data_IF_959243629979
#
_entry.id   IF_959243629979
#
_cell.length_a   1.000
_cell.length_b   1.000
_cell.length_c   1.000
_cell.angle_alpha   90.00
_cell.angle_beta   90.00
_cell.angle_gamma   90.00
#
_symmetry.space_group_name_H-M   'P 1'
#
loop_
_entity.id
_entity.type
_entity.pdbx_description
1 polymer ?
#
# COMPACT_ATOMS: atom_id res chain seq x y z
N UNK A 1 -20.12 73.39 72.32
CA UNK A 1 -21.34 72.42 71.28
C UNK A 1 -21.19 71.46 70.72
N UNK A 2 -20.90 70.31 70.94
CA UNK A 2 -20.07 69.35 70.57
C UNK A 2 -20.08 68.67 69.26
N UNK A 3 -18.86 68.82 68.11
CA UNK A 3 -18.88 68.47 66.97
C UNK A 3 -18.18 66.98 66.94
N UNK A 4 -18.77 65.91 66.73
CA UNK A 4 -18.36 64.50 66.70
C UNK A 4 -18.17 64.24 65.09
N UNK A 5 -16.75 64.31 64.73
CA UNK A 5 -15.92 63.71 63.72
C UNK A 5 -16.10 62.16 64.12
N UNK A 6 -16.60 61.64 62.40
CA UNK A 6 -16.75 60.27 62.00
C UNK A 6 -15.79 60.06 61.76
N UNK A 7 -14.73 59.35 61.55
CA UNK A 7 -13.84 58.86 61.09
C UNK A 7 -14.05 57.31 60.24
N UNK A 8 -14.52 57.45 58.87
CA UNK A 8 -14.80 55.96 58.43
C UNK A 8 -13.28 55.73 58.18
N UNK A 9 -13.00 54.32 58.26
CA UNK A 9 -11.79 53.72 57.96
C UNK A 9 -12.28 52.43 56.74
N UNK A 10 -11.46 52.78 55.65
CA UNK A 10 -11.12 52.57 54.25
C UNK A 10 -10.69 51.01 54.34
N UNK A 11 -11.14 50.04 54.77
CA UNK A 11 -10.27 48.75 54.82
C UNK A 11 -10.36 47.95 53.47
N UNK A 12 -9.36 48.62 52.86
CA UNK A 12 -8.74 47.54 50.87
C UNK A 12 -8.72 46.21 51.35
N UNK A 13 -9.91 45.54 50.79
CA UNK A 13 -9.36 44.21 50.68
C UNK A 13 -8.65 43.75 49.42
N UNK A 14 -7.83 43.41 49.49
CA UNK A 14 -6.94 43.34 48.24
C UNK A 14 -7.16 42.03 48.31
N UNK A 15 -7.80 41.28 47.08
CA UNK A 15 -8.58 40.25 47.01
C UNK A 15 -7.52 39.58 45.84
N UNK A 16 -6.32 39.11 46.37
CA UNK A 16 -5.63 38.09 45.44
C UNK A 16 -6.23 36.96 44.93
N UNK A 17 -6.40 37.25 43.60
CA UNK A 17 -7.11 36.00 42.91
C UNK A 17 -5.69 35.12 42.23
N UNK A 18 -5.71 34.10 42.92
CA UNK A 18 -4.46 33.06 42.87
C UNK A 18 -5.24 32.36 41.40
N UNK A 19 -4.91 32.54 40.04
CA UNK A 19 -4.82 32.11 38.73
C UNK A 19 -4.05 30.93 38.35
N UNK A 20 -4.70 29.98 39.51
CA UNK A 20 -4.15 28.46 38.84
C UNK A 20 -3.98 28.35 37.82
N UNK A 21 -2.84 28.57 37.13
CA UNK A 21 -2.95 27.85 35.82
C UNK A 21 -2.48 26.88 35.73
N UNK A 22 -3.65 25.90 35.52
CA UNK A 22 -3.92 24.41 35.33
C UNK A 22 -3.03 24.31 34.20
N UNK A 23 -1.88 24.09 34.73
CA UNK A 23 -0.96 23.31 33.32
C UNK A 23 -1.32 22.15 32.56
N UNK A 24 -2.22 22.35 31.57
CA UNK A 24 -2.63 21.31 30.83
C UNK A 24 -1.58 20.20 30.35
N UNK A 25 -1.99 19.26 31.03
CA UNK A 25 -0.89 17.99 30.53
C UNK A 25 -0.98 18.08 29.18
N UNK A 26 0.86 18.08 29.11
CA UNK A 26 1.82 17.90 27.84
C UNK A 26 0.86 17.23 26.93
N UNK A 27 0.32 17.76 25.60
CA UNK A 27 -0.42 16.40 24.78
C UNK A 27 0.53 15.38 24.10
N UNK A 28 -0.17 14.48 24.60
CA UNK A 28 0.84 13.00 24.47
C UNK A 28 1.31 13.11 22.99
N UNK A 29 2.41 12.95 22.88
CA UNK A 29 3.04 13.17 21.17
C UNK A 29 3.26 10.77 21.07
N UNK A 30 2.26 11.09 20.25
CA UNK A 30 2.63 9.41 19.79
C UNK A 30 3.46 9.38 18.76
N UNK A 31 4.16 8.08 18.76
CA UNK A 31 5.06 6.92 18.16
C UNK A 31 4.59 6.44 17.67
N UNK A 32 5.12 6.40 16.21
CA UNK A 32 4.61 5.35 15.14
C UNK A 32 5.71 4.38 14.84
N UNK A 33 6.08 3.37 14.54
CA UNK A 33 6.58 2.30 13.44
C UNK A 33 6.61 2.20 13.01
N UNK A 34 6.46 2.59 11.39
CA UNK A 34 6.23 1.86 10.10
C UNK A 34 7.55 1.42 8.97
N UNK A 35 7.18 -0.09 8.36
CA UNK A 35 8.37 -0.41 7.96
C UNK A 35 7.56 -1.31 6.91
N UNK A 36 8.61 -1.01 5.70
CA UNK A 36 8.27 -2.05 4.29
C UNK A 36 9.82 -2.83 4.26
N UNK A 37 9.59 -3.90 2.75
CA UNK A 37 10.80 -4.39 2.61
C UNK A 37 10.98 -4.04 0.96
N UNK A 38 11.89 -3.82 0.48
CA UNK A 38 12.67 -3.63 -1.20
C UNK A 38 11.76 -3.00 -2.37
N UNK A 39 11.10 -1.79 -1.92
CA UNK A 39 10.40 -0.53 -1.99
C UNK A 39 11.56 -0.09 -2.47
N UNK A 40 11.23 0.64 -4.24
CA UNK A 40 11.69 1.31 -5.17
C UNK A 40 11.32 2.93 -5.02
N UNK A 41 10.21 3.05 -4.18
CA UNK A 41 9.58 4.32 -4.08
C UNK A 41 8.64 4.50 -2.50
N UNK A 42 8.25 5.62 -1.79
CA UNK A 42 7.28 5.57 -0.92
C UNK A 42 6.21 5.20 -1.86
N UNK A 43 4.99 3.77 -0.93
CA UNK A 43 3.87 3.29 -1.18
C UNK A 43 3.00 4.47 -1.33
N UNK A 44 1.93 4.31 -1.91
CA UNK A 44 0.88 5.42 -1.63
C UNK A 44 0.28 5.35 -1.00
N UNK A 45 -0.22 3.91 -0.17
CA UNK A 45 -1.08 3.67 1.40
C UNK A 45 -0.07 4.23 2.43
N UNK A 46 0.95 4.53 2.61
CA UNK A 46 1.61 5.51 3.54
C UNK A 46 1.38 6.69 3.05
N UNK A 47 1.20 7.18 1.93
CA UNK A 47 1.12 8.61 1.35
C UNK A 47 -0.57 8.85 2.19
N UNK A 48 -1.25 8.30 1.88
CA UNK A 48 -2.82 8.10 2.36
C UNK A 48 -3.04 7.83 3.76
N UNK A 49 -2.25 6.92 4.46
CA UNK A 49 -1.81 6.92 6.20
C UNK A 49 -1.96 8.22 6.38
N UNK A 50 -0.97 9.03 5.95
CA UNK A 50 -0.36 10.29 6.53
C UNK A 50 -1.47 11.71 6.75
N UNK A 51 -2.24 11.41 5.20
CA UNK A 51 -3.00 12.90 5.26
C UNK A 51 -4.34 11.96 6.03
N UNK A 52 -4.84 10.22 6.09
CA UNK A 52 -5.81 10.09 7.03
C UNK A 52 -5.23 10.59 8.32
N UNK A 53 -4.61 10.29 9.14
CA UNK A 53 -3.87 10.88 10.20
C UNK A 53 -4.04 12.04 10.71
N UNK A 54 -3.30 12.95 9.34
CA UNK A 54 -3.61 14.32 9.45
C UNK A 54 -5.02 15.19 9.53
N UNK A 55 -6.22 14.12 8.97
CA UNK A 55 -7.42 14.69 8.80
C UNK A 55 -7.79 14.50 10.17
N UNK A 56 -7.47 13.21 11.00
CA UNK A 56 -8.10 12.75 12.52
C UNK A 56 -7.68 13.93 13.72
N UNK A 57 -6.64 14.93 13.03
CA UNK A 57 -5.35 15.96 14.27
C UNK A 57 -4.74 15.38 14.41
N UNK A 58 -3.70 14.15 13.47
CA UNK A 58 -2.43 13.61 14.14
C UNK A 58 -1.50 14.80 13.15
N UNK A 59 -0.67 15.80 13.82
CA UNK A 59 0.23 16.34 13.01
C UNK A 59 1.42 15.99 13.57
N UNK A 60 2.60 15.25 12.38
CA UNK A 60 4.02 14.59 12.13
C UNK A 60 4.86 15.89 12.80
N UNK A 61 5.46 15.90 13.93
CA UNK A 61 6.12 17.17 14.69
C UNK A 61 5.82 17.94 15.53
N UNK A 62 4.31 17.49 15.80
CA UNK A 62 3.69 18.25 16.55
C UNK A 62 3.54 17.25 17.88
N UNK A 63 2.11 15.95 17.97
CA UNK A 63 1.40 15.40 18.54
C UNK A 63 1.81 14.41 17.61
N UNK A 64 2.44 13.52 16.81
CA UNK A 64 2.91 12.58 16.33
C UNK A 64 4.02 12.09 15.45
N UNK A 65 4.77 11.19 16.00
CA UNK A 65 6.42 10.88 15.59
C UNK A 65 6.37 9.77 14.37
N UNK A 66 6.38 9.63 13.13
CA UNK A 66 6.43 8.70 12.15
C UNK A 66 7.81 8.53 11.81
N UNK A 67 8.54 7.04 12.69
CA UNK A 67 9.36 6.34 12.20
C UNK A 67 9.55 5.74 11.03
N UNK A 68 9.71 5.51 9.92
CA UNK A 68 9.67 5.26 8.19
C UNK A 68 10.66 4.77 8.02
N UNK A 69 10.90 3.35 7.81
CA UNK A 69 11.89 2.79 7.13
C UNK A 69 11.65 1.59 5.88
N UNK A 70 12.07 1.50 5.04
CA UNK A 70 12.30 1.02 4.08
C UNK A 70 13.23 0.06 4.17
N UNK A 71 13.22 -1.10 4.02
CA UNK A 71 14.36 -2.17 4.47
C UNK A 71 14.70 -3.00 3.45
N UNK A 72 15.96 -3.37 3.29
CA UNK A 72 16.76 -3.88 2.02
C UNK A 72 16.11 -5.46 1.88
N UNK A 73 15.76 -6.37 3.30
CA UNK A 73 15.44 -7.41 3.46
C UNK A 73 14.99 -7.84 4.60
N UNK A 74 13.73 -9.33 4.83
CA UNK A 74 13.08 -9.64 5.66
C UNK A 74 13.91 -9.57 7.34
N UNK A 75 15.32 -10.18 6.92
CA UNK A 75 16.06 -9.75 8.63
C UNK A 75 16.21 -8.55 9.03
N UNK A 76 16.49 -7.74 7.98
CA UNK A 76 16.64 -6.27 8.42
C UNK A 76 14.84 -6.18 8.79
N UNK A 77 14.39 -6.28 8.57
CA UNK A 77 12.65 -6.43 9.25
C UNK A 77 12.78 -6.61 10.74
N UNK A 78 13.28 -7.76 10.91
CA UNK A 78 13.17 -8.66 12.39
C UNK A 78 13.76 -7.70 13.50
N UNK A 79 15.05 -7.16 12.46
CA UNK A 79 15.84 -5.93 13.76
C UNK A 79 15.29 -5.06 14.00
N UNK A 80 14.80 -4.44 12.82
CA UNK A 80 13.88 -3.29 12.92
C UNK A 80 12.45 -3.45 13.92
N UNK A 81 11.62 -4.05 13.80
CA UNK A 81 10.65 -4.73 14.82
C UNK A 81 11.05 -4.88 16.38
N UNK A 82 12.43 -5.52 16.20
CA UNK A 82 12.91 -5.09 17.64
C UNK A 82 13.35 -3.72 18.55
N UNK A 83 13.87 -3.06 17.31
CA UNK A 83 14.18 -1.91 17.32
C UNK A 83 13.14 -1.30 17.91
N UNK A 84 11.52 -1.04 17.13
CA UNK A 84 10.37 -0.25 17.89
C UNK A 84 9.82 -0.76 19.05
N UNK A 85 10.46 -1.85 19.44
CA UNK A 85 10.32 -2.33 20.69
C UNK A 85 11.11 -1.80 21.52
N UNK A 86 11.97 -1.70 21.55
CA UNK A 86 12.94 -1.13 22.63
C UNK A 86 13.00 0.09 22.54
N UNK A 87 12.74 1.33 21.37
CA UNK A 87 11.67 2.32 21.60
C UNK A 87 10.76 3.07 21.77
N UNK A 88 9.89 2.08 22.39
CA UNK A 88 8.72 1.65 22.64
C UNK A 88 7.83 2.41 21.97
N UNK A 89 7.31 2.20 20.64
CA UNK A 89 6.12 3.09 20.36
C UNK A 89 5.19 2.68 20.40
N UNK A 90 4.53 3.25 20.42
CA UNK A 90 3.17 3.32 20.82
C UNK A 90 2.55 2.28 20.04
N UNK A 91 2.50 2.48 18.70
CA UNK A 91 2.20 1.19 17.59
C UNK A 91 2.96 0.94 16.34
N UNK A 92 2.88 -0.03 15.98
CA UNK A 92 3.47 -0.53 14.58
C UNK A 92 2.60 -0.54 13.71
N UNK A 93 2.78 0.18 12.44
CA UNK A 93 2.39 -0.12 10.82
C UNK A 93 3.22 -1.34 10.29
N UNK A 94 3.11 -2.41 9.89
CA UNK A 94 2.94 -3.32 9.04
C UNK A 94 3.15 -4.00 7.92
N UNK A 95 4.03 -3.52 6.38
CA UNK A 95 3.21 -3.34 4.88
C UNK A 95 3.87 -4.86 4.52
N UNK A 96 2.83 -5.69 4.13
CA UNK A 96 3.38 -6.92 3.44
C UNK A 96 3.94 -8.07 4.86
N UNK A 97 3.31 -9.36 4.27
CA UNK A 97 3.77 -10.84 5.07
C UNK A 97 5.26 -10.41 5.83
N UNK A 98 5.80 -10.07 5.13
CA UNK A 98 7.63 -9.94 5.30
C UNK A 98 7.38 -9.12 7.08
N UNK A 99 7.40 -7.95 7.02
CA UNK A 99 7.33 -7.04 8.00
C UNK A 99 6.31 -7.70 9.00
N UNK A 100 5.17 -8.01 8.79
CA UNK A 100 4.32 -8.70 9.91
C UNK A 100 4.62 -9.61 10.77
N UNK A 101 5.24 -10.79 10.00
CA UNK A 101 6.23 -11.52 10.71
C UNK A 101 7.50 -11.14 11.63
N UNK A 102 7.93 -10.29 11.00
CA UNK A 102 8.93 -9.67 11.93
C UNK A 102 8.28 -9.14 13.11
N UNK A 103 7.08 -8.18 12.80
CA UNK A 103 6.09 -6.87 14.08
C UNK A 103 5.66 -8.57 15.00
N UNK A 104 5.02 -9.62 14.59
CA UNK A 104 4.75 -10.56 15.36
C UNK A 104 5.54 -10.93 16.27
N UNK A 105 6.56 -11.18 15.82
CA UNK A 105 7.68 -12.06 16.53
C UNK A 105 8.41 -11.13 17.57
N UNK A 106 7.95 -9.67 17.33
CA UNK A 106 8.80 -8.88 18.35
C UNK A 106 7.92 -8.37 19.48
N UNK A 107 6.72 -8.53 19.13
CA UNK A 107 5.93 -8.34 20.55
C UNK A 107 4.14 -8.92 20.74
N UNK A 108 4.10 -8.96 21.66
CA UNK A 108 2.76 -9.49 21.97
C UNK A 108 2.01 -8.21 22.39
N UNK A 109 2.88 -7.13 23.10
CA UNK A 109 2.06 -6.00 23.24
C UNK A 109 1.39 -5.06 22.77
N UNK A 110 2.53 -4.61 21.96
CA UNK A 110 2.70 -3.56 20.91
C UNK A 110 1.65 -3.61 20.25
N UNK A 111 0.35 -2.53 19.92
CA UNK A 111 0.15 -2.55 18.57
C UNK A 111 0.46 -2.84 17.57
N UNK A 112 -0.11 -3.79 16.25
CA UNK A 112 0.09 -4.24 15.02
C UNK A 112 -0.76 -3.93 14.17
N UNK A 113 -1.02 -2.76 12.92
CA UNK A 113 -1.67 -2.63 12.46
C UNK A 113 -1.28 -3.09 10.90
N UNK A 114 -1.84 -4.48 10.02
CA UNK A 114 -0.88 -4.63 9.29
C UNK A 114 -1.70 -3.99 8.21
N UNK A 115 -1.31 -4.15 6.69
CA UNK A 115 -1.45 -3.79 5.45
C UNK A 115 -0.80 -4.88 4.21
N UNK A 116 -1.96 -4.91 3.70
CA UNK A 116 -1.57 -5.40 2.30
C UNK A 116 -0.95 -7.25 2.70
N UNK A 117 -1.87 -7.91 3.57
CA UNK A 117 -1.86 -9.11 3.82
C UNK A 117 -2.56 -9.77 2.78
N UNK A 118 -2.11 -11.11 2.13
CA UNK A 118 -2.98 -12.07 1.05
C UNK A 118 -4.06 -12.58 2.28
N UNK A 119 -3.42 -13.64 3.23
CA UNK A 119 -4.41 -14.25 4.21
C UNK A 119 -3.83 -14.66 5.23
N UNK A 120 -4.13 -13.64 6.25
CA UNK A 120 -3.71 -13.89 8.05
C UNK A 120 -3.92 -14.33 8.52
N UNK A 121 -5.26 -15.40 8.06
CA UNK A 121 -5.98 -16.45 8.84
C UNK A 121 -4.52 -17.62 8.09
N UNK A 122 -4.53 -18.05 7.10
CA UNK A 122 -3.45 -19.26 6.91
C UNK A 122 -2.12 -18.56 7.03
N UNK A 123 -2.03 -17.78 7.30
CA UNK A 123 -0.39 -16.56 7.38
C UNK A 123 0.07 -17.36 9.23
N UNK A 124 -1.08 -17.41 9.76
CA UNK A 124 -1.24 -17.37 11.64
C UNK A 124 -1.29 -16.46 11.96
N UNK A 125 -1.62 -15.43 11.60
CA UNK A 125 -1.49 -13.89 12.09
C UNK A 125 -2.39 -13.45 13.35
N UNK A 126 -3.96 -14.06 13.06
CA UNK A 126 -5.17 -14.03 13.46
C UNK A 126 -5.87 -14.97 13.31
N UNK A 127 -6.88 -15.53 14.38
CA UNK A 127 -7.12 -16.56 14.38
C UNK A 127 -8.60 -16.65 13.46
N UNK A 128 -9.06 -15.18 13.37
CA UNK A 128 -10.15 -14.87 12.57
C UNK A 128 -10.36 -13.77 12.03
N UNK A 129 -10.79 -13.50 10.92
CA UNK A 129 -10.88 -11.94 10.19
C UNK A 129 -11.83 -11.04 11.53
N UNK A 130 -13.03 -11.55 11.71
CA UNK A 130 -13.97 -11.09 12.33
C UNK A 130 -13.50 -10.68 14.12
N UNK A 131 -12.66 -11.34 14.47
CA UNK A 131 -12.27 -11.18 16.35
C UNK A 131 -10.62 -11.79 15.95
N UNK A 132 -9.97 -10.87 15.49
CA UNK A 132 -8.36 -11.00 15.77
C UNK A 132 -7.76 -11.13 17.02
N UNK A 133 -8.70 -11.01 18.12
CA UNK A 133 -7.85 -11.33 19.41
C UNK A 133 -6.61 -11.33 20.30
N UNK A 134 -5.99 -10.80 19.10
CA UNK A 134 -4.50 -10.44 19.62
C UNK A 134 -4.12 -9.03 19.82
N UNK A 135 -2.57 -8.69 19.19
CA UNK A 135 -2.27 -7.09 19.53
C UNK A 135 -2.34 -6.94 17.53
N UNK A 136 -2.71 -7.68 16.96
CA UNK A 136 -2.35 -7.73 15.69
C UNK A 136 -4.18 -7.39 14.85
N UNK A 137 -4.24 -6.38 13.86
CA UNK A 137 -5.48 -6.11 13.30
C UNK A 137 -5.35 -5.70 11.77
N UNK A 138 -5.55 -5.43 11.51
CA UNK A 138 -5.62 -4.21 10.13
C UNK A 138 -5.84 -4.60 8.05
N UNK A 139 -5.32 -4.72 7.25
CA UNK A 139 -6.52 -4.83 5.94
C UNK A 139 -5.81 -5.88 5.24
N UNK A 140 -6.34 -7.03 4.52
CA UNK A 140 -6.08 -7.98 4.42
C UNK A 140 -6.40 -7.53 2.52
N UNK A 141 -5.84 -8.14 1.33
CA UNK A 141 -6.74 -7.96 0.25
C UNK A 141 -5.95 -8.99 -0.81
N UNK A 142 -6.23 -9.69 -1.31
CA UNK A 142 -5.56 -10.23 -2.37
C UNK A 142 -4.88 -9.01 -3.46
N UNK A 143 -3.61 -9.36 -3.15
CA UNK A 143 -2.65 -8.81 -4.01
C UNK A 143 -1.76 -10.08 -5.09
N UNK A 144 -1.90 -11.11 -5.12
CA UNK A 144 -2.23 -11.55 -6.47
C UNK A 144 -2.97 -11.27 -7.39
N UNK A 145 -1.59 -11.39 -8.68
CA UNK A 145 -1.84 -11.17 -9.84
C UNK A 145 -3.63 -11.72 -10.53
N UNK A 146 -4.68 -11.51 -10.72
CA UNK A 146 -5.54 -12.53 -11.45
C UNK A 146 -5.26 -12.56 -12.77
N UNK A 147 -4.35 -13.70 -13.29
CA UNK A 147 -3.77 -13.39 -14.91
C UNK A 147 -5.18 -13.62 -15.85
N UNK A 148 -6.26 -14.61 -15.17
CA UNK A 148 -7.40 -14.58 -16.02
C UNK A 148 -8.41 -13.51 -16.51
N UNK A 149 -8.56 -13.11 -15.33
CA UNK A 149 -9.01 -11.71 -15.58
C UNK A 149 -8.81 -10.48 -16.35
N UNK A 150 -7.05 -10.61 -16.18
CA UNK A 150 -6.53 -9.34 -16.25
C UNK A 150 -6.24 -10.04 -18.08
N UNK A 151 -5.76 -10.90 -18.37
CA UNK A 151 -5.88 -11.98 -19.41
C UNK A 151 -6.99 -10.85 -20.87
N UNK A 152 -8.11 -11.61 -19.39
CA UNK A 152 -9.59 -10.60 -20.33
C UNK A 152 -9.49 -9.58 -20.69
N UNK A 153 -9.25 -8.75 -20.12
CA UNK A 153 -9.22 -7.53 -20.30
C UNK A 153 -8.06 -7.07 -21.10
N UNK A 154 -7.06 -7.47 -21.13
CA UNK A 154 -6.08 -6.64 -22.44
C UNK A 154 -6.73 -7.56 -23.55
N UNK A 155 -7.53 -8.49 -23.92
CA UNK A 155 -7.27 -9.27 -24.95
C UNK A 155 -8.86 -8.27 -25.54
N UNK A 156 -9.38 -7.59 -24.98
CA UNK A 156 -10.37 -6.49 -25.20
C UNK A 156 -10.25 -5.45 -25.35
N UNK A 157 -8.97 -5.39 -24.75
CA UNK A 157 -7.98 -3.89 -24.82
C UNK A 157 -7.34 -3.68 -26.05
N UNK A 158 -6.85 -4.49 -26.30
CA UNK A 158 -5.78 -5.03 -27.30
C UNK A 158 -6.43 -6.61 -28.30
N UNK A 159 -7.30 -5.76 -29.14
CA UNK A 159 -7.93 -6.93 -30.04
C UNK A 159 -7.19 -7.85 -31.05
N UNK A 160 -5.80 -7.26 -31.36
CA UNK A 160 -4.95 -7.49 -31.99
C UNK A 160 -3.55 -8.29 -31.12
N UNK A 161 -3.92 -8.68 -30.09
CA UNK A 161 -3.23 -9.09 -29.52
C UNK A 161 -3.12 -11.08 -29.27
N UNK A 162 -2.21 -11.41 -29.46
CA UNK A 162 -1.69 -13.21 -30.30
C UNK A 162 -0.97 -13.14 -29.50
N UNK A 163 0.34 -13.10 -29.26
CA UNK A 163 1.61 -13.15 -28.52
C UNK A 163 2.08 -12.28 -27.73
N UNK A 164 2.10 -12.98 -26.32
CA UNK A 164 2.43 -12.08 -25.25
C UNK A 164 3.99 -12.41 -24.58
N UNK A 165 5.22 -11.62 -24.78
CA UNK A 165 6.10 -11.41 -23.99
C UNK A 165 5.51 -11.75 -22.21
N UNK A 166 5.96 -12.66 -21.58
CA UNK A 166 5.94 -12.89 -20.33
C UNK A 166 7.29 -12.74 -19.69
N UNK A 167 7.42 -12.12 -18.61
CA UNK A 167 8.50 -11.98 -18.01
C UNK A 167 8.28 -12.84 -16.49
N UNK A 168 9.17 -13.67 -15.69
CA UNK A 168 8.56 -14.09 -15.05
C UNK A 168 10.22 -14.28 -13.92
N UNK A 169 10.22 -13.83 -12.49
CA UNK A 169 11.41 -14.31 -11.95
C UNK A 169 10.99 -15.59 -11.11
N UNK A 170 12.12 -16.66 -11.50
CA UNK A 170 12.11 -18.33 -10.83
C UNK A 170 12.42 -18.48 -9.64
N UNK A 171 12.62 -17.20 -8.73
CA UNK A 171 13.51 -16.85 -7.23
C UNK A 171 11.71 -16.58 -6.88
N UNK A 172 11.07 -16.10 -7.01
CA UNK A 172 9.82 -15.78 -6.82
C UNK A 172 9.06 -16.85 -6.12
N UNK A 173 8.73 -16.88 -5.00
CA UNK A 173 7.59 -18.48 -4.36
C UNK A 173 6.71 -18.32 -5.52
N UNK A 174 5.94 -17.33 -5.30
CA UNK A 174 4.44 -17.24 -5.74
C UNK A 174 4.63 -17.57 -7.56
N UNK A 175 5.62 -17.51 -8.37
CA UNK A 175 5.55 -17.78 -9.77
C UNK A 175 5.43 -18.97 -10.44
N UNK A 176 5.61 -20.52 -9.96
CA UNK A 176 5.46 -21.31 -10.48
C UNK A 176 3.73 -21.52 -10.60
N UNK A 177 2.69 -20.95 -9.35
CA UNK A 177 1.37 -20.92 -9.15
C UNK A 177 0.59 -19.95 -10.70
N UNK A 178 1.46 -18.88 -10.55
CA UNK A 178 0.54 -17.64 -11.35
C UNK A 178 1.09 -18.45 -12.73
N UNK A 179 2.31 -19.16 -13.00
CA UNK A 179 2.60 -18.98 -14.84
C UNK A 179 1.76 -20.08 -14.71
N UNK A 180 1.30 -21.04 -13.69
CA UNK A 180 0.42 -22.02 -14.29
C UNK A 180 -1.00 -21.63 -14.77
N UNK A 181 -2.08 -20.55 -13.74
CA UNK A 181 -2.87 -20.02 -13.95
C UNK A 181 -2.74 -19.11 -15.24
N UNK A 182 -1.99 -18.18 -15.12
CA UNK A 182 -1.43 -17.58 -16.48
C UNK A 182 -1.51 -18.45 -17.92
N UNK A 183 -0.91 -19.92 -18.20
CA UNK A 183 -0.93 -20.65 -19.42
C UNK A 183 -2.42 -21.33 -19.28
N UNK A 184 -3.15 -20.94 -18.40
CA UNK A 184 -4.96 -21.85 -18.38
C UNK A 184 -5.42 -20.76 -19.25
N UNK A 185 -5.40 -19.67 -17.88
CA UNK A 185 -6.03 -18.46 -19.21
C UNK A 185 -5.54 -18.37 -20.21
N UNK A 186 -4.56 -18.59 -21.01
CA UNK A 186 -3.83 -17.93 -21.99
C UNK A 186 -4.31 -19.25 -23.06
N UNK A 187 -4.76 -20.48 -22.79
CA UNK A 187 -4.94 -21.47 -23.32
C UNK A 187 -6.29 -21.20 -23.93
N UNK A 188 -7.37 -21.12 -23.06
CA UNK A 188 -9.12 -20.45 -23.04
C UNK A 188 -9.00 -19.18 -23.99
N UNK A 189 -7.68 -18.24 -23.46
CA UNK A 189 -8.08 -16.76 -25.19
C UNK A 189 -7.38 -16.98 -26.13
N UNK A 190 -6.89 -17.94 -26.35
CA UNK A 190 -5.76 -18.63 -27.72
C UNK A 190 -4.59 -17.52 -27.95
N UNK A 191 -3.77 -17.32 -26.74
CA UNK A 191 -2.64 -16.41 -26.74
C UNK A 191 -1.35 -17.31 -26.90
N UNK A 192 -0.61 -16.68 -27.35
CA UNK A 192 0.46 -17.77 -27.52
C UNK A 192 1.82 -16.72 -26.08
N UNK A 193 2.55 -17.45 -25.37
CA UNK A 193 3.47 -17.21 -24.75
C UNK A 193 4.97 -17.03 -24.92
N UNK A 194 5.70 -16.01 -25.48
CA UNK A 194 7.48 -16.03 -25.48
C UNK A 194 7.46 -15.51 -23.79
N UNK A 195 8.24 -16.72 -23.47
CA UNK A 195 8.51 -16.77 -21.74
C UNK A 195 9.69 -16.62 -21.29
N UNK A 196 10.35 -15.79 -21.00
CA UNK A 196 11.65 -15.50 -20.56
C UNK A 196 11.92 -15.29 -18.77
N UNK A 197 12.60 -15.65 -18.10
CA UNK A 197 13.27 -16.28 -16.88
C UNK A 197 13.98 -14.76 -16.35
N UNK A 198 14.17 -14.17 -16.08
CA UNK A 198 14.82 -12.59 -15.30
C UNK A 198 14.70 -12.49 -14.23
N UNK A 199 16.20 -12.69 -13.19
CA UNK A 199 16.20 -11.90 -12.01
C UNK A 199 17.16 -10.99 -11.57
N UNK A 200 17.18 -10.04 -12.77
CA UNK A 200 18.10 -9.25 -12.33
C UNK A 200 17.67 -7.77 -13.84
N UNK A 201 17.95 -6.95 -13.44
CA UNK A 201 18.02 -5.31 -14.46
C UNK A 201 18.46 -6.44 -16.26
N UNK A 202 19.77 -6.44 -16.02
CA UNK A 202 20.48 -6.63 -17.47
C UNK A 202 19.49 -7.87 -17.89
N UNK A 203 19.55 -8.69 -17.32
CA UNK A 203 18.25 -9.86 -17.94
C UNK A 203 16.98 -9.29 -19.13
N UNK A 204 16.89 -8.27 -18.09
CA UNK A 204 15.19 -7.49 -18.45
C UNK A 204 15.74 -6.88 -20.24
N UNK A 205 16.71 -6.12 -19.98
CA UNK A 205 17.28 -5.47 -20.97
C UNK A 205 18.37 -5.83 -21.95
N UNK A 206 18.61 -7.27 -21.69
CA UNK A 206 18.81 -8.26 -22.65
C UNK A 206 17.80 -8.79 -23.63
N UNK A 207 16.45 -9.07 -22.73
CA UNK A 207 15.65 -9.44 -23.48
C UNK A 207 14.99 -8.40 -24.56
N UNK A 208 14.44 -7.52 -23.69
CA UNK A 208 13.81 -6.31 -24.87
C UNK A 208 14.79 -5.82 -25.90
N UNK A 209 16.05 -5.97 -25.65
CA UNK A 209 17.32 -5.75 -26.85
C UNK A 209 17.49 -6.82 -27.97
N UNK A 210 16.99 -7.67 -27.39
CA UNK A 210 16.67 -9.33 -28.54
C UNK A 210 15.89 -9.28 -29.21
N UNK A 211 14.39 -8.75 -29.23
CA UNK A 211 13.23 -8.64 -29.46
C UNK A 211 12.76 -8.00 -31.00
N UNK A 212 12.86 -9.32 -31.93
CA UNK A 212 12.44 -8.55 -33.23
C UNK A 212 11.26 -7.66 -33.64
N UNK A 213 11.18 -6.52 -34.14
CA UNK A 213 10.02 -5.91 -34.48
C UNK A 213 8.33 -7.05 -34.73
N UNK A 214 7.59 -6.72 -34.58
CA UNK A 214 6.52 -7.49 -34.05
C UNK A 214 6.49 -8.82 -33.86
N UNK A 215 7.46 -9.44 -32.58
CA UNK A 215 7.67 -10.70 -32.43
C UNK A 215 6.32 -10.95 -31.73
N UNK A 216 6.74 -9.81 -30.68
CA UNK A 216 5.23 -9.65 -30.02
C UNK A 216 4.44 -8.79 -29.99
N UNK A 217 3.16 -9.19 -29.27
CA UNK A 217 2.21 -8.26 -29.40
C UNK A 217 1.84 -7.20 -28.25
N UNK A 218 2.32 -7.28 -26.97
CA UNK A 218 2.38 -6.97 -25.44
C UNK A 218 3.28 -7.43 -24.69
N UNK A 219 3.01 -7.01 -23.42
CA UNK A 219 4.06 -8.16 -22.48
C UNK A 219 3.31 -8.27 -21.02
N UNK A 220 3.97 -8.87 -20.70
CA UNK A 220 3.25 -9.41 -19.04
C UNK A 220 4.25 -9.65 -18.45
N UNK A 221 4.21 -8.87 -17.15
CA UNK A 221 4.77 -9.40 -15.65
C UNK A 221 4.22 -9.65 -15.40
N UNK A 222 4.77 -11.20 -14.65
CA UNK A 222 4.44 -12.23 -14.20
C UNK A 222 4.27 -12.10 -12.63
N UNK A 223 5.93 -11.71 -12.31
CA UNK A 223 5.86 -12.20 -10.90
C UNK A 223 6.32 -11.01 -9.78
N UNK A 224 5.41 -10.81 -8.62
CA UNK A 224 5.38 -9.81 -8.26
C UNK A 224 6.41 -9.12 -7.38
N UNK A 225 7.82 -9.52 -7.67
CA UNK A 225 9.43 -8.83 -7.22
C UNK A 225 9.67 -8.20 -8.09
N UNK A 226 9.24 -8.76 -9.60
CA UNK A 226 10.13 -7.76 -10.76
C UNK A 226 9.14 -6.42 -11.05
N UNK A 227 7.76 -6.30 -10.72
CA UNK A 227 6.39 -5.34 -10.53
C UNK A 227 7.07 -4.40 -9.77
N UNK A 228 7.49 -4.88 -8.71
CA UNK A 228 8.26 -4.17 -7.57
C UNK A 228 9.25 -3.81 -7.38
N UNK A 229 9.92 -4.49 -8.03
CA UNK A 229 11.44 -3.66 -7.99
C UNK A 229 12.29 -3.01 -9.71
N UNK A 230 11.18 -3.65 -10.46
CA UNK A 230 11.58 -3.09 -11.97
C UNK A 230 10.86 -2.00 -12.67
N UNK A 231 9.53 -1.34 -11.89
CA UNK A 231 8.45 -1.11 -12.74
C UNK A 231 9.02 0.42 -13.27
N UNK A 232 10.03 1.22 -12.75
CA UNK A 232 10.47 2.31 -13.74
C UNK A 232 10.68 1.36 -15.24
N UNK A 233 11.68 0.91 -15.08
CA UNK A 233 12.52 0.21 -16.03
C UNK A 233 11.25 -0.77 -17.14
N UNK A 234 10.33 -1.38 -16.96
CA UNK A 234 9.27 -1.61 -17.53
C UNK A 234 8.69 -1.03 -17.94
N UNK A 235 8.05 0.01 -17.39
CA UNK A 235 6.91 0.78 -17.95
C UNK A 235 7.89 1.57 -19.36
N UNK A 236 9.47 2.14 -18.91
CA UNK A 236 10.36 2.72 -20.02
C UNK A 236 10.49 1.92 -21.39
N UNK A 237 10.96 0.35 -21.07
CA UNK A 237 11.46 -0.31 -22.08
C UNK A 237 9.87 -0.50 -23.16
N UNK A 238 8.98 -0.82 -22.58
CA UNK A 238 7.59 -1.16 -22.91
C UNK A 238 7.26 0.19 -23.67
N UNK A 239 7.14 1.49 -23.09
CA UNK A 239 7.17 2.57 -24.01
C UNK A 239 7.83 2.98 -25.36
N UNK A 240 9.09 2.22 -25.23
CA UNK A 240 10.00 2.03 -26.32
C UNK A 240 9.70 1.85 -27.45
N UNK A 241 9.35 0.44 -27.13
CA UNK A 241 9.13 -0.89 -28.12
C UNK A 241 7.27 -0.54 -28.71
N UNK A 242 6.81 0.37 -27.91
CA UNK A 242 5.63 0.55 -28.27
C UNK A 242 4.58 -0.86 -28.20
N UNK A 243 5.05 -1.20 -27.55
CA UNK A 243 3.98 -2.50 -26.64
C UNK A 243 3.27 -2.35 -25.54
N UNK A 244 1.75 -2.26 -25.63
CA UNK A 244 1.24 -2.68 -24.41
C UNK A 244 1.75 -3.08 -23.57
N UNK A 245 1.62 -2.67 -22.12
CA UNK A 245 1.60 -3.49 -20.62
C UNK A 245 0.07 -3.31 -19.80
N UNK A 246 0.11 -4.20 -19.33
CA UNK A 246 -0.78 -4.39 -17.86
C UNK A 246 0.07 -3.36 -16.57
N UNK A 247 -0.86 -2.71 -16.02
CA UNK A 247 0.54 -2.32 -14.79
C UNK A 247 -0.32 -3.09 -13.88
N UNK A 248 0.51 -3.70 -13.10
CA UNK A 248 0.98 -4.05 -11.94
C UNK A 248 -0.72 -3.43 -10.46
N UNK A 249 -0.76 -2.08 -10.96
CA UNK A 249 -1.20 -1.08 -9.70
C UNK A 249 -1.76 0.08 -10.45
N UNK A 250 -2.90 0.91 -10.14
CA UNK A 250 -3.05 1.88 -10.78
C UNK A 250 -1.82 3.28 -11.08
N UNK A 251 -0.29 3.28 -10.18
CA UNK A 251 0.45 3.90 -10.13
C UNK A 251 1.43 3.70 -11.26
N UNK A 252 1.28 2.54 -11.88
CA UNK A 252 1.64 1.72 -13.81
C UNK A 252 1.22 3.11 -14.59
N UNK A 253 -0.03 2.66 -14.56
CA UNK A 253 -1.17 2.92 -15.46
C UNK A 253 -0.75 4.88 -15.19
N UNK A 254 -0.46 5.30 -14.18
CA UNK A 254 -0.55 6.80 -14.33
C UNK A 254 1.10 7.61 -15.21
N UNK A 255 2.01 6.34 -15.20
CA UNK A 255 3.35 6.51 -15.66
C UNK A 255 3.58 6.09 -17.05
N UNK A 256 2.70 5.28 -17.29
CA UNK A 256 2.58 4.70 -18.96
C UNK A 256 1.75 3.48 -18.97
N UNK A 257 1.94 2.53 -18.67
CA UNK A 257 0.85 1.46 -18.60
C UNK A 257 -0.74 1.65 -19.46
N UNK A 258 -1.14 0.83 -19.79
CA UNK A 258 -2.08 0.84 -20.40
C UNK A 258 -3.46 0.97 -19.41
N UNK A 259 -3.06 -0.20 -18.99
CA UNK A 259 -4.12 -0.35 -17.69
C UNK A 259 -4.29 -1.21 -16.51
N UNK A 260 -4.89 -0.68 -15.34
CA UNK A 260 -4.78 -1.98 -14.42
C UNK A 260 -6.11 -2.51 -13.53
N UNK A 261 -5.99 -3.67 -13.14
CA UNK A 261 -7.10 -4.19 -12.90
C UNK A 261 -6.81 -4.87 -11.09
N UNK A 262 -6.14 -4.22 -10.10
CA UNK A 262 -6.15 -4.25 -9.20
C UNK A 262 -6.52 -3.52 -7.39
N UNK A 263 -6.07 -3.93 -6.12
CA UNK A 263 -6.97 -3.43 -5.31
C UNK A 263 -6.24 -1.94 -5.13
N UNK A 264 -7.89 -0.92 -4.60
CA UNK A 264 -7.15 0.61 -3.93
C UNK A 264 -6.22 0.51 -3.39
N UNK A 265 -4.76 0.01 -3.35
CA UNK A 265 -3.93 0.83 -2.05
C UNK A 265 -4.39 2.25 -1.54
N UNK A 266 -4.72 3.12 -1.89
CA UNK A 266 -4.50 4.05 -1.29
C UNK A 266 -6.16 4.68 -0.25
N UNK A 267 -6.83 3.60 -0.80
CA UNK A 267 -8.06 3.33 0.44
C UNK A 267 -7.38 2.58 1.38
N UNK A 268 -6.70 1.80 1.25
CA UNK A 268 -6.34 1.33 2.23
C UNK A 268 -5.65 2.12 3.64
N UNK A 269 -4.62 2.50 2.56
CA UNK A 269 -3.77 3.60 3.67
C UNK A 269 -4.86 4.91 4.31
N UNK A 270 -5.90 4.97 3.89
CA UNK A 270 -7.27 5.91 4.17
C UNK A 270 -7.44 5.32 5.38
N UNK A 271 -8.07 4.04 5.14
CA UNK A 271 -8.70 3.33 6.40
C UNK A 271 -7.82 3.17 7.63
N UNK A 272 -6.53 2.19 7.12
CA UNK A 272 -5.82 2.09 8.05
C UNK A 272 -5.63 3.17 9.41
N UNK A 273 -5.86 4.71 8.56
CA UNK A 273 -5.77 6.12 9.59
C UNK A 273 -6.77 5.55 10.58
N UNK A 274 -7.60 5.51 10.21
CA UNK A 274 -9.16 5.11 11.15
C UNK A 274 -8.71 4.05 12.14
N UNK A 275 -7.98 3.11 11.76
CA UNK A 275 -7.80 1.68 12.68
C UNK A 275 -7.14 2.25 13.71
N UNK A 276 -5.58 3.36 13.53
CA UNK A 276 -4.40 3.89 14.52
C UNK A 276 -5.40 4.57 15.46
N UNK A 277 -6.23 5.61 14.60
CA UNK A 277 -6.79 6.50 15.59
C UNK A 277 -7.40 5.46 16.66
N UNK A 278 -8.44 4.95 16.42
CA UNK A 278 -9.20 3.65 17.41
C UNK A 278 -8.41 3.51 18.56
N UNK A 279 -7.14 3.04 17.88
CA UNK A 279 -6.30 2.19 18.70
C UNK A 279 -5.32 2.72 19.22
N UNK A 280 -5.27 4.21 19.50
CA UNK A 280 -4.41 5.15 19.90
C UNK A 280 -5.59 5.93 20.96
N UNK A 281 -6.72 5.69 20.85
CA UNK A 281 -7.77 6.41 21.81
C UNK A 281 -8.04 5.24 22.70
N UNK A 282 -7.35 3.81 22.67
CA UNK A 282 -8.06 3.08 23.84
C UNK A 282 -8.45 1.37 23.13
N UNK A 283 -8.62 1.57 22.01
CA UNK A 283 -9.55 0.20 21.34
C UNK A 283 -8.65 -0.68 21.14
N UNK A 284 -8.92 -2.22 21.69
CA UNK A 284 -7.58 -3.35 21.28
C UNK A 284 -7.78 -3.60 20.18
N UNK A 285 -6.34 -4.16 19.37
CA UNK A 285 -6.13 -4.66 17.66
C UNK A 285 -7.58 -5.98 17.68
N UNK A 286 -7.34 -6.49 18.89
CA UNK A 286 -8.38 -7.67 19.05
C UNK A 286 -9.64 -7.67 19.13
N UNK A 287 -10.20 -6.51 18.67
CA UNK A 287 -11.84 -5.97 19.15
C UNK A 287 -12.19 -5.09 17.74
N UNK A 288 -10.96 -5.21 16.56
CA UNK A 288 -11.20 -4.45 15.29
C UNK A 288 -11.30 -5.57 14.63
N UNK A 289 -12.05 -5.97 13.94
CA UNK A 289 -12.02 -7.02 12.64
C UNK A 289 -11.29 -6.33 11.18
N UNK A 290 -10.37 -7.90 10.91
CA UNK A 290 -9.46 -7.73 9.75
C UNK A 290 -9.89 -7.32 8.50
N UNK A 291 -9.99 -5.73 7.95
CA UNK A 291 -11.24 -6.10 6.61
C UNK A 291 -10.38 -6.68 5.97
N UNK A 292 -11.29 -7.09 5.01
CA UNK A 292 -11.19 -8.25 3.59
C UNK A 292 -11.18 -6.64 2.38
N UNK A 293 -9.98 -6.39 1.78
CA UNK A 293 -10.39 -5.41 0.53
C UNK A 293 -10.59 -6.25 -0.69
N UNK A 294 -12.05 -6.59 -1.00
CA UNK A 294 -11.79 -7.90 -2.45
C UNK A 294 -12.49 -7.03 -3.84
N UNK A 295 -12.59 -5.52 -3.46
CA UNK A 295 -12.58 -4.10 -4.86
C UNK A 295 -11.49 -4.12 -5.47
N UNK A 296 -11.55 -4.17 -6.72
CA UNK A 296 -10.66 -3.69 -7.97
C UNK A 296 -10.75 -3.53 -8.68
N UNK A 297 -9.94 -2.15 -8.96
CA UNK A 297 -10.60 -0.87 -9.78
C UNK A 297 -9.68 -1.44 -11.09
N UNK A 298 -10.47 -0.79 -12.22
CA UNK A 298 -10.45 -1.04 -13.64
C UNK A 298 -9.84 0.61 -14.04
N UNK A 299 -8.52 1.05 -13.96
CA UNK A 299 -8.04 2.02 -14.46
C UNK A 299 -6.99 1.69 -15.77
N UNK A 300 -7.68 2.36 -16.65
CA UNK A 300 -7.41 2.81 -18.27
C UNK A 300 -7.03 3.55 -18.41
N UNK A 301 -5.31 4.37 -19.34
CA UNK A 301 -4.79 5.39 -19.66
C UNK A 301 -5.13 5.55 -21.41
N UNK A 302 -6.07 6.17 -21.71
CA UNK A 302 -6.21 7.10 -23.04
C UNK A 302 -4.69 7.43 -23.67
N UNK A 303 -4.01 8.20 -23.19
CA UNK A 303 -2.77 8.60 -24.09
C UNK A 303 -2.25 7.61 -24.25
N UNK A 304 -1.70 6.15 -23.31
CA UNK A 304 -1.11 5.12 -23.85
C UNK A 304 -2.03 4.56 -24.59
N UNK A 305 -3.19 4.39 -24.69
CA UNK A 305 -4.09 3.90 -25.99
C UNK A 305 -3.51 4.55 -27.45
N UNK A 306 -3.77 5.83 -27.43
CA UNK A 306 -3.65 6.63 -28.24
C UNK A 306 -2.48 6.61 -29.16
N UNK A 307 -1.10 6.08 -28.11
CA UNK A 307 -0.02 6.34 -28.56
C UNK A 307 0.13 4.93 -29.09
N UNK A 308 -0.73 3.80 -28.87
CA UNK A 308 -0.58 3.36 -29.30
C UNK A 308 -1.42 2.22 -30.57
N UNK A 309 -2.42 3.63 -31.16
CA UNK A 309 -2.63 3.89 -32.10
C UNK A 309 -4.45 1.96 -31.77
N UNK A 310 -4.54 2.32 -30.32
CA UNK A 310 -5.32 1.37 -29.62
C UNK A 310 -6.94 2.63 -29.71
N UNK A 311 -8.19 2.37 -30.58
CA UNK A 311 -9.21 2.44 -29.90
C UNK A 311 -9.61 1.48 -28.37
N UNK A 312 -10.52 2.22 -27.38
CA UNK A 312 -10.72 1.55 -26.06
C UNK A 312 -12.51 1.39 -26.58
N UNK A 313 -13.27 0.32 -26.41
CA UNK A 313 -13.85 -0.16 -26.33
C UNK A 313 -15.23 0.56 -25.28
N UNK A 314 -15.86 1.34 -25.94
CA UNK A 314 -16.83 2.01 -24.90
C UNK A 314 -17.31 1.78 -23.58
N UNK A 315 -18.02 0.32 -23.73
CA UNK A 315 -18.01 -0.66 -22.46
C UNK A 315 -17.09 -0.71 -21.43
N UNK A 316 -15.54 -0.81 -22.53
CA UNK A 316 -14.48 -0.74 -21.03
C UNK A 316 -14.57 0.71 -20.24
N UNK A 317 -14.43 1.17 -21.41
CA UNK A 317 -14.64 3.05 -20.71
C UNK A 317 -15.85 3.61 -20.00
N UNK A 318 -17.13 2.50 -19.64
CA UNK A 318 -17.90 2.53 -18.85
C UNK A 318 -18.05 2.00 -17.54
N UNK A 319 -16.74 0.80 -17.88
CA UNK A 319 -16.79 -0.20 -16.64
C UNK A 319 -15.76 0.45 -16.04
N UNK A 320 -14.46 1.06 -16.59
CA UNK A 320 -13.37 1.87 -15.35
C UNK A 320 -13.69 2.25 -14.84
N UNK A 321 -13.36 2.00 -13.37
CA UNK A 321 -13.31 3.10 -12.03
C UNK A 321 -13.20 4.73 -12.08
N UNK A 322 -11.46 4.22 -13.32
CA UNK A 322 -10.78 5.45 -13.62
C UNK A 322 -10.28 5.58 -14.85
N UNK A 323 -10.39 6.71 -15.81
CA UNK A 323 -10.17 6.83 -16.83
C UNK A 323 -9.04 8.00 -16.79
N UNK A 324 -7.81 7.62 -17.22
CA UNK A 324 -6.66 8.54 -17.39
C UNK A 324 -6.15 9.67 -19.27
N UNK A 325 -6.57 10.29 -19.06
CA UNK A 325 -6.67 11.49 -20.20
C UNK A 325 -5.19 12.01 -20.49
#
# INVERSE_FOLDING_TARGET
MFLRTFRILLSLSSLVVLLSAAAQPAAKVWRLGLFHVGLDHVPPSLHTLREGLKALGYEEGKNLLLDWRNLPDEAAAYETAQAFVRDRVDLIVAFENQTVRAAKAATTDIPVVFLHVDDPVAAGYVPSLAHPGGNLTGFAALFFDLPDKKLELFTQLVPRLRRLLVLQDPEDPLTPGLLAELRQAGTALTLEFVEHAVTEQADIERVFRALEPGEVDGVYVLSPNLQVKYSALLIHLTAERRLPLPGYRKEWVERGALFSYAPDIRAIGRDAATYVDKILKGTKPGDLPVEWRTRLELVINLKTAKTLGLTIPPLLLFQADEVIQ
#
